data_IF_169779235031
#
_entry.id   IF_169779235031
#
_cell.length_a   1.000
_cell.length_b   1.000
_cell.length_c   1.000
_cell.angle_alpha   90.00
_cell.angle_beta   90.00
_cell.angle_gamma   90.00
#
_symmetry.space_group_name_H-M   'P 1'
#
loop_
_entity.id
_entity.type
_entity.pdbx_description
1 polymer ?
#
# COMPACT_ATOMS: atom_id res chain seq x y z
N UNK A 1 15.52 -15.08 38.17
CA UNK A 1 14.20 -14.89 38.01
C UNK A 1 14.32 -14.05 36.73
N UNK A 2 15.45 -12.93 36.64
CA UNK A 2 15.10 -11.12 35.88
C UNK A 2 15.13 -11.48 34.64
N UNK A 3 15.48 -12.56 34.16
CA UNK A 3 15.59 -12.52 32.56
C UNK A 3 14.66 -12.89 31.95
N UNK A 4 13.47 -13.90 32.98
CA UNK A 4 12.51 -14.12 32.62
C UNK A 4 11.35 -13.04 32.39
N UNK A 5 11.83 -11.85 32.90
CA UNK A 5 11.32 -10.42 32.79
C UNK A 5 11.62 -9.87 32.07
N UNK A 6 13.00 -9.73 31.61
CA UNK A 6 13.21 -8.80 30.33
C UNK A 6 13.21 -9.87 29.27
N UNK A 7 12.77 -10.93 28.79
CA UNK A 7 12.32 -11.88 27.66
C UNK A 7 10.67 -11.43 27.53
N UNK A 8 9.99 -11.10 28.33
CA UNK A 8 8.54 -11.24 27.96
C UNK A 8 8.28 -9.55 27.88
N UNK A 9 9.33 -8.79 28.19
CA UNK A 9 8.85 -7.15 27.84
C UNK A 9 9.03 -6.69 26.49
N UNK A 10 10.29 -7.95 25.84
CA UNK A 10 10.74 -7.84 24.39
C UNK A 10 9.68 -8.13 23.46
N UNK A 11 8.83 -9.96 24.11
CA UNK A 11 8.37 -10.47 23.27
C UNK A 11 6.73 -9.22 23.36
N UNK A 12 6.27 -8.68 24.03
CA UNK A 12 4.65 -8.21 24.32
C UNK A 12 5.01 -6.44 23.56
N UNK A 13 6.56 -6.25 23.33
CA UNK A 13 6.17 -5.09 22.62
C UNK A 13 5.72 -5.51 21.17
N UNK A 14 5.87 -6.14 20.59
CA UNK A 14 4.94 -6.55 19.02
C UNK A 14 4.01 -6.64 19.32
N UNK A 15 3.07 -6.18 20.25
CA UNK A 15 1.53 -6.44 20.61
C UNK A 15 1.01 -5.14 20.42
N UNK A 16 2.42 -4.22 20.59
CA UNK A 16 1.54 -2.49 20.85
C UNK A 16 1.57 -1.86 19.49
N UNK A 17 2.47 -2.81 17.93
CA UNK A 17 2.60 -2.06 16.82
C UNK A 17 1.37 -2.05 16.46
N UNK A 18 0.94 -0.66 15.33
CA UNK A 18 -0.13 -0.96 14.54
C UNK A 18 -0.59 -2.37 13.49
N UNK A 19 -1.51 -3.09 13.20
CA UNK A 19 -1.74 -4.30 13.03
C UNK A 19 -1.95 -4.13 11.71
N UNK A 20 -1.05 -4.92 10.54
CA UNK A 20 -1.70 -5.03 8.85
C UNK A 20 -3.29 -5.12 8.60
N UNK A 21 -4.01 -5.26 7.73
CA UNK A 21 -4.93 -5.86 7.62
C UNK A 21 -5.20 -6.86 7.50
N UNK A 22 -6.47 -7.44 7.90
CA UNK A 22 -6.20 -9.43 8.29
C UNK A 22 -6.27 -9.51 6.84
N UNK A 23 -5.71 -11.36 6.64
CA UNK A 23 -5.16 -11.92 5.20
C UNK A 23 -6.59 -12.32 4.73
N UNK A 24 -7.78 -12.35 5.52
CA UNK A 24 -8.92 -12.67 4.88
C UNK A 24 -9.74 -11.86 5.28
N UNK A 25 -10.66 -11.37 4.50
CA UNK A 25 -11.72 -10.86 4.48
C UNK A 25 -13.12 -11.48 4.91
N UNK A 26 -14.36 -10.27 5.73
CA UNK A 26 -14.79 -11.13 6.05
C UNK A 26 -15.92 -11.30 4.33
N UNK A 27 -16.75 -12.79 4.75
CA UNK A 27 -17.97 -13.63 3.99
C UNK A 27 -18.38 -12.74 3.02
N UNK A 28 -18.84 -11.51 3.37
CA UNK A 28 -19.90 -10.50 2.54
C UNK A 28 -18.87 -9.97 1.64
N UNK A 29 -17.07 -9.30 1.82
CA UNK A 29 -16.51 -8.37 0.95
C UNK A 29 -15.73 -9.66 0.35
N UNK A 30 -15.93 -10.95 0.66
CA UNK A 30 -15.24 -12.03 -0.42
C UNK A 30 -15.68 -11.56 -2.33
N UNK A 31 -14.83 -11.28 -3.05
CA UNK A 31 -14.49 -11.13 -4.48
C UNK A 31 -14.70 -12.72 -5.23
N UNK A 32 -16.08 -11.76 -6.26
CA UNK A 32 -15.93 -13.09 -7.25
C UNK A 32 -15.09 -14.04 -7.44
N UNK A 33 -15.80 -15.31 -8.02
CA UNK A 33 -14.17 -16.36 -8.67
C UNK A 33 -13.90 -15.97 -10.09
N UNK A 34 -14.74 -15.19 -10.70
CA UNK A 34 -14.36 -14.35 -11.71
C UNK A 34 -13.65 -12.91 -11.72
N UNK A 35 -12.91 -12.56 -10.50
CA UNK A 35 -12.36 -11.49 -10.53
C UNK A 35 -10.69 -11.80 -10.05
N UNK A 36 -10.23 -11.18 -11.18
CA UNK A 36 -10.56 -9.74 -11.81
C UNK A 36 -10.87 -10.38 -13.43
N UNK A 37 -12.45 -9.76 -13.62
CA UNK A 37 -12.95 -10.33 -14.65
C UNK A 37 -12.04 -9.57 -16.13
N UNK A 38 -11.65 -8.29 -15.86
CA UNK A 38 -11.42 -7.29 -17.19
C UNK A 38 -10.54 -6.68 -16.96
N UNK A 39 -9.68 -6.72 -15.96
CA UNK A 39 -8.68 -6.26 -15.03
C UNK A 39 -8.10 -4.81 -15.70
N UNK A 40 -9.56 -3.88 -15.67
CA UNK A 40 -9.44 -2.54 -16.14
C UNK A 40 -8.93 -1.61 -14.35
N UNK A 41 -7.96 -0.63 -14.08
CA UNK A 41 -7.51 -0.19 -12.71
C UNK A 41 -7.69 1.10 -12.86
N UNK A 42 -8.28 1.66 -12.00
CA UNK A 42 -8.54 3.33 -11.81
C UNK A 42 -7.99 4.00 -11.04
N UNK A 43 -7.19 4.86 -10.83
CA UNK A 43 -6.45 5.50 -9.32
C UNK A 43 -7.53 7.28 -9.89
N UNK A 44 -8.32 6.88 -8.82
CA UNK A 44 -9.18 8.37 -8.09
C UNK A 44 -8.84 8.88 -7.33
N UNK A 45 -7.63 9.99 -7.26
CA UNK A 45 -6.96 10.78 -6.24
C UNK A 45 -6.14 10.56 -5.59
N UNK A 46 -5.43 9.36 -5.93
CA UNK A 46 -4.74 8.98 -5.22
C UNK A 46 -3.32 9.37 -4.54
N UNK A 47 -3.42 9.50 -3.42
CA UNK A 47 -2.09 9.84 -2.95
C UNK A 47 -1.26 8.77 -1.48
N UNK A 48 0.10 9.33 -1.74
CA UNK A 48 0.88 8.07 -0.60
C UNK A 48 1.68 9.04 -0.33
N UNK A 49 1.98 8.35 1.14
CA UNK A 49 3.23 9.12 1.86
C UNK A 49 3.73 7.86 2.17
N UNK A 50 5.30 7.94 2.63
CA UNK A 50 6.10 6.88 3.44
C UNK A 50 5.85 6.93 4.60
N UNK A 51 5.58 8.49 5.55
CA UNK A 51 5.60 8.63 6.72
C UNK A 51 4.96 9.54 7.02
N UNK A 52 3.39 9.71 8.35
CA UNK A 52 2.87 10.67 8.14
C UNK A 52 2.85 11.91 8.43
N UNK A 53 4.44 12.30 8.90
CA UNK A 53 5.00 13.78 8.96
C UNK A 53 5.70 14.05 7.47
N UNK A 54 5.33 13.54 6.50
CA UNK A 54 6.43 13.81 5.26
C UNK A 54 5.27 14.31 4.28
N UNK A 55 6.22 15.10 3.50
CA UNK A 55 4.95 15.23 2.46
C UNK A 55 4.63 13.88 1.55
N UNK A 56 3.41 14.53 0.80
CA UNK A 56 3.07 13.36 -0.23
C UNK A 56 4.26 13.04 -1.30
N UNK A 57 4.34 11.67 -1.32
CA UNK A 57 5.30 11.22 -2.84
C UNK A 57 4.71 11.17 -4.13
N UNK A 58 3.26 10.46 -4.08
CA UNK A 58 2.34 11.03 -4.48
C UNK A 58 1.10 11.85 -4.41
N UNK A 59 0.75 13.15 -5.20
CA UNK A 59 -0.57 13.12 -4.78
C UNK A 59 -1.09 13.86 -6.12
N UNK A 60 -2.91 13.83 -5.61
CA UNK A 60 -3.47 13.77 -6.32
C UNK A 60 -3.38 12.91 -7.98
N UNK A 61 -2.93 12.17 -8.06
CA UNK A 61 -3.32 11.13 -9.29
C UNK A 61 -4.99 10.83 -9.69
N UNK A 62 -4.72 10.81 -10.77
CA UNK A 62 -6.04 10.39 -11.54
C UNK A 62 -5.58 9.80 -13.17
N UNK A 63 -5.56 8.48 -13.23
CA UNK A 63 -5.27 7.68 -14.55
C UNK A 63 -6.26 6.60 -14.23
N UNK A 64 -6.51 6.07 -15.32
CA UNK A 64 -7.18 5.39 -15.84
C UNK A 64 -6.47 3.97 -16.59
N UNK A 65 -6.24 2.83 -16.84
CA UNK A 65 -5.82 1.66 -17.46
C UNK A 65 -6.58 0.77 -18.12
N UNK A 66 -7.11 0.87 -19.32
CA UNK A 66 -8.17 -0.35 -20.16
C UNK A 66 -7.69 -1.06 -20.33
N UNK A 67 -9.06 -2.63 -20.07
CA UNK A 67 -8.49 -3.89 -20.61
C UNK A 67 -7.59 -3.84 -21.75
N UNK A 68 -6.41 -5.26 -21.32
CA UNK A 68 -5.33 -5.56 -22.23
C UNK A 68 -4.28 -4.25 -22.68
N UNK A 69 -4.23 -3.62 -21.70
CA UNK A 69 -3.23 -1.80 -22.24
C UNK A 69 -2.08 -2.80 -21.93
N UNK A 70 -1.05 -2.45 -22.58
CA UNK A 70 0.78 -2.34 -22.30
C UNK A 70 0.97 -1.37 -21.86
N UNK A 71 0.85 -0.51 -20.47
CA UNK A 71 1.36 0.45 -19.92
C UNK A 71 3.45 0.69 -19.75
N UNK A 72 3.99 1.39 -20.13
CA UNK A 72 5.11 1.46 -19.57
C UNK A 72 5.35 2.61 -18.41
N UNK A 73 6.13 2.43 -17.22
CA UNK A 73 6.58 3.48 -16.28
C UNK A 73 7.57 4.20 -16.61
N UNK A 74 7.72 5.19 -16.97
CA UNK A 74 9.20 6.25 -17.07
C UNK A 74 9.64 7.12 -16.41
N UNK A 75 10.32 7.18 -15.86
CA UNK A 75 10.81 8.60 -15.23
C UNK A 75 11.53 9.80 -15.68
N UNK A 76 10.69 10.83 -15.75
CA UNK A 76 11.26 12.14 -16.58
C UNK A 76 12.38 12.40 -15.05
N UNK A 77 13.64 12.74 -15.55
CA UNK A 77 14.34 13.93 -14.90
C UNK A 77 14.65 14.80 -15.62
N UNK A 78 13.97 16.07 -15.21
CA UNK A 78 14.15 17.24 -16.14
C UNK A 78 15.88 17.77 -15.95
N UNK A 79 16.49 17.77 -17.00
CA UNK A 79 18.05 18.29 -16.63
C UNK A 79 17.84 19.77 -16.81
N UNK A 80 18.43 20.33 -15.36
CA UNK A 80 18.52 21.69 -15.18
C UNK A 80 19.47 22.05 -16.14
N UNK A 81 18.58 22.98 -17.22
CA UNK A 81 19.50 24.07 -17.93
C UNK A 81 20.40 25.01 -17.05
N UNK A 82 21.70 24.60 -17.40
CA UNK A 82 23.11 25.86 -16.76
C UNK A 82 22.83 27.06 -16.98
#
# INVERSE_FOLDING_TARGET
MLLKSFCYYRVSGHEMMFREAAWETEQQNQLSRDWPSRGEIEFSQYSTRYRPNLNMALDSLDLRFLPGEKVNLSVLTKKRSH
#
